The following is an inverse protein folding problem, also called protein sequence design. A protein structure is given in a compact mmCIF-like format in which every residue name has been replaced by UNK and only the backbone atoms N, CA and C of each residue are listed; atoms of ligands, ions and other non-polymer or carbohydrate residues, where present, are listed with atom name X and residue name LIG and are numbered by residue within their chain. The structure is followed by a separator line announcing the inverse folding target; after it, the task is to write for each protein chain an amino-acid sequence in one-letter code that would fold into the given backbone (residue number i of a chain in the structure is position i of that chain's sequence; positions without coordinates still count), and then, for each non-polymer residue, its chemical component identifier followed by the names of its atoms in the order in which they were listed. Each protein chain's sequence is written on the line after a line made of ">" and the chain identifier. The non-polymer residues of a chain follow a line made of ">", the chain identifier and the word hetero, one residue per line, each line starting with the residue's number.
data_IF_528929052281
#
_entry.id   IF_528929052281
#
_cell.length_a   1.000
_cell.length_b   1.000
_cell.length_c   1.000
_cell.angle_alpha   90.00
_cell.angle_beta   90.00
_cell.angle_gamma   90.00
#
_symmetry.space_group_name_H-M   'P 1'
#
loop_
_entity.id
_entity.type
_entity.pdbx_description
1 polymer ?
#
# COMPACT_ATOMS: atom_id res chain seq x y z
N UNK A 1 -25.85 0.62 42.88
CA UNK A 1 -26.66 -0.04 41.93
C UNK A 1 -26.96 1.52 40.94
N UNK A 2 -26.13 1.20 39.92
CA UNK A 2 -26.05 2.18 38.58
C UNK A 2 -25.24 1.39 37.77
N UNK A 3 -26.24 1.32 36.40
CA UNK A 3 -25.46 0.17 35.90
C UNK A 3 -24.54 1.10 34.51
N UNK A 4 -24.00 0.94 34.27
CA UNK A 4 -22.95 1.34 33.29
C UNK A 4 -23.38 0.26 32.06
N UNK A 5 -24.33 0.77 30.79
CA UNK A 5 -24.88 0.29 29.79
C UNK A 5 -23.29 0.80 28.53
N UNK A 6 -22.25 0.27 28.35
CA UNK A 6 -20.85 0.28 27.82
C UNK A 6 -21.16 -0.47 26.26
N UNK A 7 -22.09 0.38 25.35
CA UNK A 7 -22.10 -0.11 23.94
C UNK A 7 -20.94 -0.73 23.07
N UNK A 8 -20.60 -1.62 22.43
CA UNK A 8 -19.76 -2.42 22.06
C UNK A 8 -20.10 -2.34 20.67
N UNK A 9 -18.78 -1.45 20.10
CA UNK A 9 -19.72 -1.67 18.21
C UNK A 9 -17.83 -1.04 17.82
N UNK A 10 -17.36 -0.26 17.97
CA UNK A 10 -16.73 0.94 17.13
C UNK A 10 -14.79 0.18 16.74
N UNK A 11 -14.62 -1.06 16.57
CA UNK A 11 -13.72 -1.63 16.78
C UNK A 11 -13.52 -2.29 15.48
N UNK A 12 -14.19 -2.89 14.97
CA UNK A 12 -13.76 -4.31 13.69
C UNK A 12 -13.64 -3.48 11.99
N UNK A 13 -13.57 -2.11 11.97
CA UNK A 13 -13.40 -1.74 10.49
C UNK A 13 -11.87 -1.55 10.35
N UNK A 14 -11.35 -1.32 11.08
CA UNK A 14 -9.80 -1.20 10.66
C UNK A 14 -8.85 -2.57 11.01
N UNK A 15 -9.30 -3.20 11.31
CA UNK A 15 -8.77 -4.60 11.50
C UNK A 15 -8.61 -5.40 10.07
N UNK A 16 -9.48 -5.25 9.55
CA UNK A 16 -9.57 -6.30 8.43
C UNK A 16 -8.31 -5.22 7.26
N UNK A 17 -7.91 -4.34 7.19
CA UNK A 17 -6.70 -3.56 6.38
C UNK A 17 -5.87 -4.04 6.95
N UNK A 18 -5.93 -3.85 8.36
CA UNK A 18 -4.39 -4.54 9.37
C UNK A 18 -4.16 -5.49 9.64
N UNK A 19 -5.41 -6.26 9.28
CA UNK A 19 -5.18 -7.90 9.15
C UNK A 19 -5.02 -8.69 7.97
N UNK A 20 -5.55 -8.18 7.14
CA UNK A 20 -5.04 -8.62 5.77
C UNK A 20 -3.74 -8.37 5.39
N UNK A 21 -3.35 -7.56 5.83
CA UNK A 21 -1.72 -7.07 5.36
C UNK A 21 -0.68 -7.99 5.96
N UNK A 22 -1.03 -8.52 7.91
CA UNK A 22 -0.64 -8.98 8.48
C UNK A 22 -0.48 -10.52 8.23
N UNK A 23 -1.67 -11.09 7.76
CA UNK A 23 -1.64 -12.57 7.47
C UNK A 23 -1.11 -12.81 6.16
N UNK A 24 -1.00 -12.24 4.62
CA UNK A 24 -0.40 -12.39 3.99
C UNK A 24 0.98 -12.28 3.93
N UNK A 25 1.74 -11.46 5.08
CA UNK A 25 3.38 -11.39 5.02
C UNK A 25 3.53 -12.82 6.10
N UNK A 26 2.93 -13.28 7.04
CA UNK A 26 3.47 -14.29 7.76
C UNK A 26 3.75 -15.50 6.88
N UNK A 27 2.77 -15.73 5.64
CA UNK A 27 2.82 -16.84 4.62
C UNK A 27 4.40 -16.61 3.78
N UNK A 28 4.66 -15.51 3.70
CA UNK A 28 5.92 -15.47 2.44
C UNK A 28 7.26 -15.40 3.21
N UNK A 29 7.85 -16.01 4.57
CA UNK A 29 8.97 -15.49 5.41
C UNK A 29 9.25 -17.52 5.52
N UNK A 30 8.76 -18.22 5.60
CA UNK A 30 8.93 -19.95 5.23
C UNK A 30 9.46 -20.11 3.65
N UNK A 31 10.27 -19.96 3.40
CA UNK A 31 11.52 -20.05 2.26
C UNK A 31 12.74 -20.00 2.35
N UNK A 32 13.59 -20.43 3.16
CA UNK A 32 14.90 -20.70 2.93
C UNK A 32 15.43 -21.13 3.87
N UNK A 33 16.15 -22.39 4.12
CA UNK A 33 16.86 -23.09 4.85
C UNK A 33 18.13 -23.47 3.99
N UNK A 34 19.38 -23.03 3.64
CA UNK A 34 20.55 -23.24 2.76
C UNK A 34 21.04 -25.04 3.23
N UNK A 35 21.92 -25.21 2.35
CA UNK A 35 22.73 -26.45 2.24
C UNK A 35 23.93 -26.10 1.60
N UNK A 36 25.25 -25.54 1.96
CA UNK A 36 26.62 -25.40 1.34
C UNK A 36 26.66 -27.24 1.61
N UNK A 37 27.93 -27.71 0.42
CA UNK A 37 29.17 -27.51 -0.10
C UNK A 37 29.31 -28.23 -0.63
N UNK A 38 30.27 -28.34 -1.80
CA UNK A 38 31.25 -28.89 -1.90
C UNK A 38 32.33 -28.30 -3.26
N UNK A 39 33.54 -27.28 -3.32
CA UNK A 39 34.39 -27.85 -4.76
C UNK A 39 35.14 -28.70 -4.55
N UNK A 40 35.42 -28.97 -5.83
CA UNK A 40 36.82 -29.26 -6.07
C UNK A 40 37.25 -29.23 -7.55
N UNK A 41 38.24 -29.44 -7.65
CA UNK A 41 39.22 -28.17 -9.10
C UNK A 41 40.23 -29.36 -9.26
N UNK A 42 40.35 -28.88 -10.89
CA UNK A 42 41.34 -29.49 -11.37
C UNK A 42 41.67 -28.51 -13.04
N UNK A 43 42.65 -28.36 -13.01
CA UNK A 43 43.64 -27.69 -14.03
C UNK A 43 43.81 -28.40 -15.16
N UNK A 44 43.91 -28.38 -16.54
CA UNK A 44 44.91 -27.89 -17.45
C UNK A 44 44.21 -27.24 -18.74
N UNK A 45 44.79 -26.09 -19.47
CA UNK A 45 44.86 -26.13 -21.03
C UNK A 45 45.39 -27.04 -22.28
N UNK A 46 45.55 -26.67 -23.30
CA UNK A 46 45.00 -25.39 -24.18
C UNK A 46 44.90 -26.05 -25.62
N UNK A 47 44.43 -24.61 -26.49
CA UNK A 47 44.24 -24.68 -28.16
C UNK A 47 43.37 -25.45 -29.34
N UNK A 48 42.87 -24.21 -29.99
CA UNK A 48 43.35 -23.20 -30.96
C UNK A 48 41.90 -22.68 -31.53
N UNK A 49 42.29 -21.64 -32.48
CA UNK A 49 41.83 -20.74 -33.16
C UNK A 49 40.85 -21.77 -34.45
N UNK A 50 39.69 -21.13 -34.72
CA UNK A 50 39.85 -21.15 -36.13
C UNK A 50 38.51 -20.25 -36.43
N UNK A 51 38.52 -19.31 -37.33
CA UNK A 51 37.60 -18.04 -37.71
C UNK A 51 36.59 -18.87 -38.96
N UNK A 52 35.21 -18.13 -39.30
CA UNK A 52 34.59 -18.33 -40.51
C UNK A 52 33.04 -17.18 -39.75
N UNK A 53 32.89 -16.59 -40.78
CA UNK A 53 31.99 -15.74 -41.41
C UNK A 53 31.03 -16.05 -41.69
N UNK A 54 30.17 -14.80 -41.88
CA UNK A 54 29.27 -13.80 -42.18
C UNK A 54 27.94 -15.35 -42.63
N UNK A 55 26.89 -14.92 -42.81
CA UNK A 55 25.60 -13.22 -42.81
C UNK A 55 24.53 -13.62 -42.15
N UNK A 56 23.04 -12.47 -42.48
CA UNK A 56 22.08 -12.19 -41.88
C UNK A 56 21.04 -13.14 -42.23
N UNK A 57 20.00 -13.37 -40.79
CA UNK A 57 18.83 -13.89 -41.31
C UNK A 57 17.55 -13.32 -40.11
N UNK A 58 16.93 -12.33 -40.87
CA UNK A 58 15.09 -11.97 -40.67
C UNK A 58 15.00 -11.71 -39.14
N UNK A 59 14.94 -10.25 -38.79
CA UNK A 59 14.02 -9.83 -38.17
C UNK A 59 12.65 -10.58 -38.70
N UNK A 60 11.85 -11.68 -37.77
CA UNK A 60 10.37 -11.65 -37.53
C UNK A 60 10.03 -10.54 -36.69
N UNK A 61 9.37 -9.23 -37.07
CA UNK A 61 8.34 -8.85 -36.75
C UNK A 61 7.46 -9.51 -35.90
N UNK A 62 7.29 -9.99 -34.37
CA UNK A 62 6.18 -10.61 -33.63
C UNK A 62 4.84 -9.71 -33.48
N UNK A 63 4.33 -9.78 -34.55
CA UNK A 63 3.12 -9.49 -34.71
C UNK A 63 2.62 -9.44 -33.58
N UNK A 64 1.42 -8.15 -33.36
CA UNK A 64 1.03 -7.45 -32.06
C UNK A 64 -0.61 -8.52 -31.71
N UNK A 65 -0.29 -9.41 -30.86
CA UNK A 65 -1.84 -10.56 -31.00
C UNK A 65 -2.03 -10.26 -29.03
N UNK A 66 -1.11 -9.65 -28.35
CA UNK A 66 -1.15 -9.85 -27.10
C UNK A 66 -1.98 -8.53 -26.09
N UNK A 67 -2.88 -8.03 -26.98
CA UNK A 67 -2.97 -6.56 -25.82
C UNK A 67 -4.93 -6.77 -25.84
N UNK A 68 -5.69 -7.91 -26.17
CA UNK A 68 -6.96 -7.93 -25.77
C UNK A 68 -7.65 -8.51 -24.87
N UNK A 69 -6.65 -9.44 -24.12
CA UNK A 69 -7.10 -10.19 -23.31
C UNK A 69 -6.93 -8.90 -21.85
N UNK A 70 -6.06 -8.34 -21.58
CA UNK A 70 -6.10 -7.71 -20.32
C UNK A 70 -6.66 -5.71 -20.73
N UNK A 71 -8.20 -5.45 -20.96
CA UNK A 71 -8.93 -4.70 -21.02
C UNK A 71 -9.19 -3.90 -19.62
N UNK A 72 -8.99 -2.87 -19.74
CA UNK A 72 -10.63 -2.25 -18.61
C UNK A 72 -11.57 -2.90 -18.94
N UNK A 73 -12.29 -3.00 -20.02
CA UNK A 73 -13.58 -3.61 -20.59
C UNK A 73 -13.72 -4.85 -20.04
N UNK A 74 -12.70 -5.73 -20.74
CA UNK A 74 -12.58 -7.28 -20.07
C UNK A 74 -12.66 -7.42 -18.43
N UNK A 75 -12.30 -6.51 -17.79
CA UNK A 75 -12.32 -6.60 -15.98
C UNK A 75 -13.14 -5.95 -16.07
N UNK A 76 -13.76 -4.81 -15.87
CA UNK A 76 -14.90 -4.88 -15.63
C UNK A 76 -16.25 -5.67 -15.97
N UNK A 77 -16.11 -6.30 -17.61
CA UNK A 77 -17.14 -7.44 -17.57
C UNK A 77 -16.94 -8.57 -16.70
N UNK A 78 -15.55 -9.01 -16.11
CA UNK A 78 -15.70 -10.43 -14.99
C UNK A 78 -16.42 -9.69 -13.83
N UNK A 79 -16.09 -8.25 -13.15
CA UNK A 79 -15.98 -7.63 -11.92
C UNK A 79 -17.86 -7.91 -11.95
N UNK A 80 -18.69 -7.47 -13.05
CA UNK A 80 -19.90 -7.33 -13.20
C UNK A 80 -20.36 -8.75 -12.68
N UNK A 81 -19.81 -9.79 -13.45
CA UNK A 81 -20.57 -10.98 -12.57
C UNK A 81 -20.45 -11.55 -11.00
N UNK A 82 -19.52 -10.79 -10.23
CA UNK A 82 -19.31 -11.10 -8.69
C UNK A 82 -20.14 -10.02 -8.02
N UNK A 83 -21.00 -9.42 -8.88
CA UNK A 83 -22.16 -8.54 -8.19
C UNK A 83 -23.44 -9.13 -6.56
N UNK A 84 -23.24 -8.52 -5.80
CA UNK A 84 -24.20 -8.78 -4.98
C UNK A 84 -24.59 -8.00 -4.19
N UNK A 85 -25.94 -7.71 -4.49
CA UNK A 85 -26.91 -6.86 -3.52
C UNK A 85 -27.05 -7.11 -2.06
N UNK A 86 -26.71 -7.79 -1.68
CA UNK A 86 -26.57 -8.31 -0.27
C UNK A 86 -24.90 -7.68 0.18
N UNK A 87 -24.32 -7.84 -0.50
CA UNK A 87 -23.09 -6.76 -0.18
C UNK A 87 -22.81 -5.72 -0.32
N UNK A 88 -23.61 -5.12 -1.18
CA UNK A 88 -24.25 -3.38 -1.62
C UNK A 88 -24.38 -3.13 -0.45
N UNK A 89 -25.66 -3.91 0.12
CA UNK A 89 -25.70 -3.04 1.49
C UNK A 89 -24.70 -2.84 2.63
N UNK A 90 -24.05 -4.15 2.43
CA UNK A 90 -22.81 -3.92 3.65
C UNK A 90 -21.74 -3.31 3.73
N UNK A 91 -21.71 -2.98 2.12
CA UNK A 91 -20.33 -1.78 1.77
C UNK A 91 -21.29 0.07 2.19
N UNK A 92 -22.24 -0.22 1.51
CA UNK A 92 -22.65 1.18 2.32
C UNK A 92 -22.85 0.95 3.24
N UNK A 93 -23.33 0.47 4.28
CA UNK A 93 -23.00 0.81 5.69
C UNK A 93 -21.62 1.28 5.95
N UNK A 94 -20.65 0.68 5.74
CA UNK A 94 -19.11 0.57 6.26
C UNK A 94 -18.40 1.49 5.54
N UNK A 95 -18.86 1.97 4.36
CA UNK A 95 -18.33 3.46 3.47
C UNK A 95 -18.73 4.30 3.94
N UNK A 96 -18.24 5.43 4.78
CA UNK A 96 -18.64 7.10 4.74
C UNK A 96 -18.54 7.81 3.38
N UNK A 97 -19.68 7.92 2.93
CA UNK A 97 -20.36 8.16 1.06
C UNK A 97 -21.31 9.49 1.31
N UNK A 98 -21.69 9.52 2.48
CA UNK A 98 -22.42 10.70 2.85
C UNK A 98 -22.33 11.97 2.33
N UNK A 99 -22.80 13.04 1.92
CA UNK A 99 -22.28 14.68 2.25
C UNK A 99 -21.44 14.84 3.10
N UNK A 100 -20.39 15.31 3.50
CA UNK A 100 -19.52 15.76 4.29
C UNK A 100 -18.53 14.72 4.56
N UNK A 101 -19.10 13.59 3.87
CA UNK A 101 -17.95 12.74 4.93
C UNK A 101 -16.48 12.13 3.42
N UNK A 102 -15.99 11.38 4.02
CA UNK A 102 -14.70 11.09 3.27
C UNK A 102 -14.93 10.23 1.51
N UNK A 103 -15.85 9.81 1.61
CA UNK A 103 -16.26 9.22 0.50
C UNK A 103 -17.28 9.90 -0.01
N UNK A 104 -17.30 11.11 -0.02
CA UNK A 104 -18.95 11.41 -0.64
C UNK A 104 -18.60 11.16 -1.94
N UNK A 105 -19.96 10.72 -2.80
CA UNK A 105 -19.91 10.79 -4.14
C UNK A 105 -19.06 9.21 -4.89
N UNK A 106 -18.33 8.25 -3.91
CA UNK A 106 -18.52 7.23 -4.23
C UNK A 106 -19.74 6.26 -4.37
N UNK A 107 -19.54 5.49 -5.72
CA UNK A 107 -20.40 4.69 -5.92
C UNK A 107 -19.94 3.24 -5.95
N UNK A 108 -21.08 2.48 -5.22
CA UNK A 108 -20.37 0.80 -5.16
C UNK A 108 -21.22 0.22 -5.93
N UNK A 109 -20.82 -1.25 -6.42
CA UNK A 109 -21.48 -1.84 -7.08
C UNK A 109 -21.90 -3.20 -6.38
N UNK A 110 -20.76 -3.60 -5.32
CA UNK A 110 -21.43 -4.65 -4.19
C UNK A 110 -20.72 -5.80 -4.44
N UNK A 111 -19.17 -5.65 -4.92
CA UNK A 111 -18.20 -6.91 -4.79
C UNK A 111 -17.58 -7.06 -3.87
N UNK A 112 -17.46 -8.37 -2.91
CA UNK A 112 -16.43 -8.66 -2.32
C UNK A 112 -14.96 -8.51 -2.19
N UNK A 113 -14.16 -7.88 -1.41
CA UNK A 113 -13.29 -7.29 -1.95
C UNK A 113 -12.34 -8.47 -1.97
N UNK A 114 -12.44 -9.19 -1.12
CA UNK A 114 -11.76 -11.36 -1.50
C UNK A 114 -11.57 -11.31 -3.02
N UNK A 115 -12.84 -11.78 -3.84
CA UNK A 115 -12.75 -11.87 -5.53
C UNK A 115 -12.74 -10.86 -5.85
N UNK A 116 -12.80 -9.35 -5.61
CA UNK A 116 -12.12 -8.38 -6.18
C UNK A 116 -10.56 -8.60 -6.49
N UNK A 117 -10.13 -8.76 -5.48
CA UNK A 117 -8.37 -8.95 -5.38
C UNK A 117 -8.05 -10.72 -5.94
N UNK A 118 -8.88 -11.46 -6.13
CA UNK A 118 -8.44 -12.50 -6.65
C UNK A 118 -8.79 -12.21 -8.42
N UNK A 119 -9.73 -11.71 -9.04
CA UNK A 119 -9.68 -11.20 -10.19
C UNK A 119 -8.80 -10.17 -10.52
N UNK A 120 -8.53 -9.20 -9.77
CA UNK A 120 -7.17 -8.39 -9.66
C UNK A 120 -5.98 -9.17 -10.45
N UNK A 121 -5.81 -10.31 -9.63
CA UNK A 121 -4.55 -11.08 -9.71
C UNK A 121 -4.87 -11.99 -11.46
N UNK A 122 -5.67 -12.35 -11.58
CA UNK A 122 -6.02 -12.66 -13.14
C UNK A 122 -5.21 -11.82 -14.49
N UNK A 123 -5.92 -10.32 -13.94
CA UNK A 123 -5.22 -9.35 -14.80
C UNK A 123 -4.30 -8.60 -14.29
N UNK A 124 -3.34 -9.66 -14.15
CA UNK A 124 -1.81 -8.83 -13.49
C UNK A 124 -0.78 -7.78 -14.43
N UNK A 125 -1.06 -8.11 -15.66
CA UNK A 125 -0.44 -7.55 -16.84
C UNK A 125 -1.21 -6.38 -17.87
N UNK A 126 -2.31 -5.91 -17.20
CA UNK A 126 -2.69 -4.82 -17.90
C UNK A 126 -2.09 -3.68 -17.46
N UNK A 127 -1.70 -3.30 -19.11
CA UNK A 127 -1.06 -1.96 -19.20
C UNK A 127 -1.37 -0.60 -18.73
N UNK A 128 -0.73 0.44 -18.19
CA UNK A 128 -0.84 1.56 -17.66
C UNK A 128 -2.40 2.32 -18.43
N UNK A 129 -2.44 2.50 -19.35
CA UNK A 129 -3.53 2.86 -20.13
C UNK A 129 -4.74 2.51 -19.75
N UNK A 130 -5.09 1.38 -19.96
CA UNK A 130 -5.94 0.39 -19.01
C UNK A 130 -6.50 0.87 -17.61
N UNK A 131 -5.88 0.75 -16.76
CA UNK A 131 -5.96 1.17 -15.59
C UNK A 131 -6.15 2.31 -15.03
N UNK A 132 -5.14 3.67 -16.33
CA UNK A 132 -5.93 4.74 -15.77
C UNK A 132 -8.15 4.89 -16.63
N UNK A 133 -7.96 4.05 -17.28
CA UNK A 133 -9.73 3.81 -17.57
C UNK A 133 -10.39 3.50 -16.81
N UNK A 134 -9.88 2.30 -15.83
CA UNK A 134 -10.75 1.83 -14.43
C UNK A 134 -10.43 3.06 -13.49
N UNK A 135 -9.77 3.78 -13.49
CA UNK A 135 -9.50 5.28 -12.52
C UNK A 135 -10.25 6.31 -12.86
N UNK A 136 -10.76 6.39 -13.61
CA UNK A 136 -12.13 7.01 -14.28
C UNK A 136 -13.18 7.03 -13.71
N UNK A 137 -13.46 5.62 -13.11
CA UNK A 137 -14.81 5.49 -12.93
C UNK A 137 -15.46 5.71 -12.02
N UNK A 138 -16.84 6.12 -11.86
CA UNK A 138 -16.95 6.36 -10.42
C UNK A 138 -17.41 5.69 -9.78
N UNK A 139 -17.46 4.32 -9.69
CA UNK A 139 -17.81 2.89 -9.21
C UNK A 139 -16.19 3.03 -8.59
N UNK A 140 -16.27 2.72 -7.43
CA UNK A 140 -15.21 2.23 -5.83
C UNK A 140 -14.54 0.79 -6.64
N UNK A 141 -15.20 0.20 -6.81
CA UNK A 141 -14.63 -1.30 -6.66
C UNK A 141 -13.76 -1.46 -8.28
N UNK A 142 -14.09 -0.50 -9.43
CA UNK A 142 -13.51 -0.38 -10.43
C UNK A 142 -11.58 -0.23 -10.40
N UNK A 143 -12.17 1.42 -9.47
CA UNK A 143 -10.96 2.24 -9.12
C UNK A 143 -9.73 1.51 -8.06
N UNK A 144 -10.47 0.44 -7.03
CA UNK A 144 -10.12 -0.24 -5.98
C UNK A 144 -9.16 -1.26 -6.71
N UNK A 145 -9.67 -2.17 -8.51
CA UNK A 145 -9.44 -2.98 -8.86
C UNK A 145 -7.95 -2.63 -9.47
N UNK A 146 -7.95 -1.52 -10.41
CA UNK A 146 -6.96 -0.62 -10.84
C UNK A 146 -5.67 -0.40 -10.04
N UNK A 147 -6.15 -0.29 -8.16
CA UNK A 147 -5.34 -0.28 -7.57
C UNK A 147 -4.51 -1.09 -6.66
N UNK A 148 -5.45 -2.34 -7.11
CA UNK A 148 -4.57 -3.91 -6.45
C UNK A 148 -4.00 -4.77 -7.47
N UNK A 149 -4.16 -3.85 -9.10
CA UNK A 149 -3.56 -4.48 -9.96
C UNK A 149 -2.08 -3.71 -9.60
N UNK A 150 -2.17 -2.19 -9.85
CA UNK A 150 -1.36 -2.06 -9.62
C UNK A 150 0.28 -2.27 -8.67
N UNK A 151 -0.90 -2.27 -7.38
CA UNK A 151 0.24 -3.12 -6.53
C UNK A 151 0.39 -4.43 -6.53
N UNK A 152 0.09 -5.13 -7.34
CA UNK A 152 0.39 -6.61 -7.62
C UNK A 152 1.80 -6.07 -8.59
N UNK A 153 1.76 -5.54 -9.57
CA UNK A 153 2.44 -4.96 -10.51
C UNK A 153 3.81 -4.35 -9.67
N UNK A 154 3.66 -3.49 -9.11
CA UNK A 154 4.70 -2.70 -8.08
C UNK A 154 5.54 -3.84 -7.29
N UNK A 155 4.58 -4.77 -6.78
CA UNK A 155 5.50 -5.83 -5.62
C UNK A 155 5.99 -6.70 -6.43
N UNK A 156 6.03 -6.81 -7.96
CA UNK A 156 6.46 -8.24 -8.44
C UNK A 156 7.78 -7.68 -8.68
N UNK A 157 8.68 -8.89 -8.69
CA UNK A 157 10.13 -8.79 -8.94
C UNK A 157 10.21 -8.92 -10.14
N UNK A 158 9.32 -9.12 -11.29
CA UNK A 158 9.23 -9.11 -12.60
C UNK A 158 9.18 -8.37 -13.53
N UNK A 159 8.56 -7.19 -12.91
CA UNK A 159 7.96 -5.89 -13.26
C UNK A 159 9.77 -4.79 -13.42
N UNK A 160 9.59 -3.96 -14.78
CA UNK A 160 10.66 -3.63 -15.29
C UNK A 160 10.63 -2.61 -14.50
N UNK A 161 11.75 -1.53 -14.66
CA UNK A 161 12.49 -0.55 -14.02
C UNK A 161 11.23 0.77 -14.93
N UNK A 162 11.11 0.68 -16.05
CA UNK A 162 10.50 1.15 -17.07
C UNK A 162 9.02 0.93 -16.63
N UNK A 163 8.09 -0.22 -16.25
CA UNK A 163 6.72 -0.52 -15.82
C UNK A 163 6.88 0.33 -14.63
N UNK A 164 7.86 -0.09 -13.48
CA UNK A 164 7.62 0.85 -12.37
C UNK A 164 7.60 2.28 -12.46
N UNK A 165 8.12 2.70 -13.16
CA UNK A 165 8.05 4.34 -13.17
C UNK A 165 6.54 4.62 -13.64
N UNK A 166 6.17 3.85 -14.85
CA UNK A 166 4.80 4.32 -15.23
C UNK A 166 3.89 4.15 -14.45
N UNK A 167 3.72 2.95 -13.36
CA UNK A 167 2.80 2.84 -12.34
C UNK A 167 3.05 4.22 -11.33
N UNK A 168 4.10 3.89 -11.07
CA UNK A 168 4.54 5.38 -10.18
C UNK A 168 3.78 6.50 -10.48
N UNK A 169 4.35 7.16 -12.03
CA UNK A 169 3.68 8.33 -12.62
C UNK A 169 2.36 8.09 -12.92
N UNK A 170 1.24 7.10 -13.49
CA UNK A 170 -0.12 7.39 -13.07
C UNK A 170 -0.39 7.72 -11.96
N UNK A 171 0.25 6.80 -10.65
CA UNK A 171 -0.04 6.96 -9.50
C UNK A 171 -0.40 8.65 -8.94
N UNK A 172 0.90 9.35 -9.04
CA UNK A 172 1.15 10.58 -8.43
C UNK A 172 0.06 11.75 -9.59
N UNK A 173 0.05 11.33 -10.46
CA UNK A 173 -0.75 12.17 -12.01
C UNK A 173 -2.35 11.90 -11.54
N UNK A 174 -3.19 11.02 -11.22
CA UNK A 174 -4.30 10.62 -10.95
C UNK A 174 -4.37 10.50 -9.19
N UNK A 175 -3.94 11.41 -8.59
CA UNK A 175 -3.90 11.08 -7.09
C UNK A 175 -5.85 11.95 -6.98
N UNK A 176 -6.43 12.27 -8.01
CA UNK A 176 -7.97 13.33 -8.20
C UNK A 176 -8.79 11.71 -8.28
N UNK A 177 -7.75 10.75 -8.64
CA UNK A 177 -8.98 9.46 -8.22
C UNK A 177 -9.24 8.69 -7.27
N UNK A 178 -8.21 9.20 -6.20
CA UNK A 178 -7.94 8.14 -5.22
C UNK A 178 -8.20 9.01 -4.02
N UNK A 179 -9.69 9.06 -3.73
CA UNK A 179 -10.24 9.85 -3.23
C UNK A 179 -10.54 8.55 -1.96
N UNK A 180 -10.11 7.35 -1.31
CA UNK A 180 -10.44 6.73 0.15
C UNK A 180 -9.38 6.41 0.73
N UNK A 181 -9.30 5.66 2.02
CA UNK A 181 -8.24 5.35 2.83
C UNK A 181 -7.63 4.01 2.11
N UNK A 182 -8.50 3.27 1.83
CA UNK A 182 -8.48 1.69 1.37
C UNK A 182 -7.55 1.86 -0.20
N UNK A 183 -7.87 2.86 -0.99
CA UNK A 183 -6.89 2.77 -2.37
C UNK A 183 -6.18 3.44 -2.08
N UNK A 184 -5.59 4.49 -0.85
CA UNK A 184 -4.10 4.77 -0.72
C UNK A 184 -3.81 3.20 -0.43
N UNK A 185 -4.20 2.84 0.83
CA UNK A 185 -3.43 1.93 1.50
C UNK A 185 -3.01 0.43 0.49
N UNK A 186 -3.66 -0.23 -0.37
CA UNK A 186 -4.20 -1.34 -1.63
C UNK A 186 -2.83 -1.18 -2.14
N UNK A 187 -2.25 0.74 -2.61
CA UNK A 187 -1.03 0.76 -4.01
C UNK A 187 0.26 1.39 -3.48
N UNK A 188 -0.08 2.63 -2.10
CA UNK A 188 1.06 3.22 -1.93
C UNK A 188 2.47 2.77 -1.32
N UNK A 189 1.95 1.97 -0.55
CA UNK A 189 3.24 0.78 -0.62
C UNK A 189 4.26 0.38 -1.48
N UNK A 190 3.62 -0.38 -2.36
CA UNK A 190 4.63 -0.74 -3.48
C UNK A 190 4.77 0.12 -5.07
N UNK A 191 3.74 0.84 -5.15
CA UNK A 191 3.94 1.40 -6.50
C UNK A 191 4.42 2.84 -5.96
N UNK A 192 4.23 3.70 -4.95
CA UNK A 192 5.37 4.54 -4.11
C UNK A 192 6.60 4.30 -3.92
N UNK A 193 6.19 3.83 -3.06
CA UNK A 193 7.15 3.01 -1.76
C UNK A 193 8.35 2.24 -2.13
N UNK A 194 8.15 1.50 -2.88
CA UNK A 194 8.90 0.27 -3.72
C UNK A 194 9.61 1.38 -4.66
N UNK A 195 9.09 2.41 -5.44
CA UNK A 195 9.89 3.06 -6.74
C UNK A 195 10.51 4.04 -5.73
N UNK A 196 10.52 4.45 -4.90
CA UNK A 196 11.41 5.56 -4.08
C UNK A 196 12.43 4.94 -3.49
N UNK A 197 12.38 3.58 -3.18
CA UNK A 197 13.61 2.77 -2.43
C UNK A 197 14.83 3.44 -2.77
N UNK A 198 14.89 2.96 -4.07
CA UNK A 198 16.43 4.13 -5.10
C UNK A 198 16.56 5.06 -5.44
N UNK A 199 15.27 6.04 -4.94
CA UNK A 199 15.09 7.20 -5.59
C UNK A 199 15.22 8.38 -4.44
N UNK A 200 15.03 9.59 -4.79
CA UNK A 200 15.13 10.76 -3.87
C UNK A 200 13.76 10.61 -3.39
N UNK A 201 13.79 11.10 -2.05
CA UNK A 201 12.28 10.69 -1.37
C UNK A 201 11.50 11.61 -1.33
N UNK A 202 11.92 13.30 -1.51
CA UNK A 202 11.65 14.41 -1.46
C UNK A 202 10.01 14.66 -1.98
N UNK A 203 9.95 14.11 -2.71
CA UNK A 203 8.12 13.88 -2.97
C UNK A 203 7.11 12.96 -2.20
N UNK A 204 7.69 12.74 -1.38
CA UNK A 204 7.07 12.15 0.24
C UNK A 204 6.95 13.29 1.38
N UNK A 205 7.51 13.90 1.33
CA UNK A 205 8.24 15.01 2.31
C UNK A 205 7.11 16.49 1.87
N UNK A 206 6.97 16.10 0.34
CA UNK A 206 5.63 17.57 -0.04
C UNK A 206 4.96 16.78 0.13
N UNK A 207 3.72 15.71 -0.43
CA UNK A 207 2.90 15.09 -0.15
C UNK A 207 2.36 15.31 1.09
N UNK A 208 3.45 15.00 2.09
CA UNK A 208 2.88 14.91 3.72
C UNK A 208 2.48 16.33 4.46
N UNK A 209 2.89 17.20 3.47
CA UNK A 209 2.22 18.77 4.05
C UNK A 209 1.31 19.51 3.27
N UNK A 210 0.67 18.62 1.69
CA UNK A 210 -0.19 18.91 0.72
C UNK A 210 -1.77 19.22 1.98
N UNK A 211 -2.37 20.29 1.31
CA UNK A 211 -3.75 20.19 1.48
C UNK A 211 -4.86 18.61 1.21
N UNK A 212 -4.28 18.21 0.04
CA UNK A 212 -4.96 16.97 0.08
C UNK A 212 -4.94 16.20 1.05
N UNK A 213 -6.04 15.11 1.26
CA UNK A 213 -5.53 14.78 2.48
C UNK A 213 -5.24 13.07 2.22
N UNK A 214 -5.86 12.83 0.80
CA UNK A 214 -5.19 11.51 0.57
C UNK A 214 -3.31 11.61 -0.07
N UNK A 215 -3.01 12.88 0.29
CA UNK A 215 -1.76 12.87 -0.99
C UNK A 215 -1.15 12.74 1.10
N UNK A 216 -1.52 13.18 1.69
CA UNK A 216 -0.70 13.24 2.82
C UNK A 216 -1.05 11.85 3.54
N UNK A 217 -1.87 10.97 3.16
CA UNK A 217 -2.05 9.90 3.89
C UNK A 217 -1.04 8.48 3.03
N UNK A 218 -0.61 9.31 1.54
CA UNK A 218 0.07 8.58 0.33
C UNK A 218 1.40 8.76 1.09
N UNK A 219 2.41 9.63 1.92
CA UNK A 219 3.11 10.32 2.10
C UNK A 219 3.63 8.91 3.27
N UNK A 220 2.75 8.89 4.19
CA UNK A 220 3.01 7.98 5.40
C UNK A 220 3.10 6.00 4.88
N UNK A 221 1.78 5.75 4.13
CA UNK A 221 1.87 5.04 3.98
C UNK A 221 2.90 4.09 3.05
N UNK A 222 3.28 5.30 1.64
CA UNK A 222 4.37 4.56 1.41
C UNK A 222 5.71 4.43 2.15
N UNK A 223 5.97 5.26 3.37
CA UNK A 223 7.19 5.42 4.21
C UNK A 223 7.28 3.35 4.30
N UNK A 224 6.23 2.29 4.76
CA UNK A 224 6.15 1.64 5.11
C UNK A 224 6.41 0.42 4.34
N UNK A 225 7.15 0.91 3.07
CA UNK A 225 7.43 0.19 2.57
C UNK A 225 9.32 -0.11 2.70
N UNK A 226 9.68 0.87 3.32
CA UNK A 226 11.11 1.13 3.78
C UNK A 226 11.50 0.72 5.21
N UNK A 227 10.19 0.54 6.46
CA UNK A 227 10.32 -0.49 7.14
C UNK A 227 11.10 -2.21 7.08
N UNK A 228 10.17 -2.33 5.57
CA UNK A 228 10.34 -3.70 5.51
C UNK A 228 12.32 -4.34 5.39
N UNK A 229 12.68 -3.26 5.53
CA UNK A 229 14.07 -3.22 4.82
C UNK A 229 14.65 -1.89 5.99
N UNK A 230 13.85 -2.62 7.25
CA UNK A 230 14.62 -2.08 8.60
C UNK A 230 14.89 -0.52 8.78
N UNK A 231 14.50 0.22 7.88
CA UNK A 231 14.69 1.90 7.63
C UNK A 231 13.93 2.62 8.01
N UNK A 232 13.52 3.16 9.10
CA UNK A 232 12.82 4.03 10.05
C UNK A 232 12.48 5.18 9.75
N UNK A 233 13.63 6.28 9.11
CA UNK A 233 14.06 7.36 9.39
C UNK A 233 12.98 8.41 8.34
N UNK A 234 12.66 7.32 7.25
CA UNK A 234 11.72 8.66 6.78
C UNK A 234 9.72 8.57 7.55
N UNK A 235 9.64 7.07 7.86
CA UNK A 235 8.34 6.81 8.66
C UNK A 235 8.40 7.94 9.78
N UNK A 236 9.66 8.14 10.46
CA UNK A 236 9.52 8.85 11.69
C UNK A 236 9.57 10.73 11.06
N UNK A 237 10.30 10.97 10.21
CA UNK A 237 10.57 12.15 9.76
C UNK A 237 8.78 12.51 9.26
N UNK A 238 8.25 11.97 8.37
CA UNK A 238 7.13 12.21 7.65
C UNK A 238 5.91 12.26 8.84
N UNK A 239 6.08 11.43 9.90
CA UNK A 239 5.31 11.52 10.94
C UNK A 239 5.19 12.57 11.76
N UNK A 240 6.45 12.76 12.03
CA UNK A 240 6.33 14.59 12.70
C UNK A 240 5.79 15.89 11.85
N UNK A 241 5.97 15.69 10.47
CA UNK A 241 5.23 16.69 9.80
C UNK A 241 3.87 16.84 9.89
N UNK A 242 2.82 15.59 10.83
CA UNK A 242 1.68 15.20 10.90
C UNK A 242 1.24 15.10 12.08
N UNK A 243 2.28 15.63 13.24
CA UNK A 243 1.94 15.35 14.40
C UNK A 243 0.48 16.75 15.14
N UNK A 244 0.13 17.57 13.64
CA UNK A 244 -0.71 18.79 14.21
C UNK A 244 -1.77 18.52 12.96
N UNK A 245 -2.14 17.26 12.52
CA UNK A 245 -2.99 17.00 11.70
C UNK A 245 -4.34 16.85 12.04
N UNK A 246 -4.86 17.40 11.22
CA UNK A 246 -6.56 17.79 11.90
C UNK A 246 -7.55 15.91 11.74
N UNK A 247 -7.02 15.47 10.33
CA UNK A 247 -7.43 14.59 10.06
C UNK A 247 -7.62 13.72 10.57
N UNK A 248 -8.60 12.76 11.27
CA UNK A 248 -8.58 11.33 12.08
C UNK A 248 -7.78 10.20 11.32
N UNK A 249 -8.09 10.20 9.94
CA UNK A 249 -7.90 9.21 8.97
C UNK A 249 -6.32 9.07 9.09
N UNK A 250 -5.58 10.10 9.08
CA UNK A 250 -4.13 10.74 9.17
C UNK A 250 -3.61 10.09 10.14
N UNK A 251 -3.91 10.63 11.37
CA UNK A 251 -3.88 10.55 12.98
C UNK A 251 -3.46 9.23 12.53
N UNK A 252 -4.25 7.88 12.27
CA UNK A 252 -4.38 6.43 12.27
C UNK A 252 -3.25 6.39 11.89
N UNK A 253 -2.81 6.93 10.85
CA UNK A 253 -1.86 6.06 9.66
C UNK A 253 -0.76 6.71 9.76
N UNK A 254 -0.07 7.84 10.71
CA UNK A 254 0.89 8.07 11.54
C UNK A 254 1.34 7.49 12.59
N UNK A 255 0.13 7.39 13.65
CA UNK A 255 0.38 6.30 14.85
C UNK A 255 0.50 4.92 14.48
N UNK A 256 0.00 4.91 13.51
CA UNK A 256 -0.12 3.05 13.13
C UNK A 256 1.88 2.52 13.03
N UNK A 257 1.93 3.66 12.15
CA UNK A 257 3.44 3.25 11.02
C UNK A 257 4.43 3.81 11.65
N UNK A 258 4.41 4.72 13.19
CA UNK A 258 5.49 5.36 13.69
C UNK A 258 5.86 3.67 14.89
N UNK A 259 4.02 2.89 15.61
CA UNK A 259 4.04 1.97 16.24
C UNK A 259 5.03 0.83 15.29
N UNK A 260 4.86 0.41 14.29
CA UNK A 260 5.95 -0.37 13.25
C UNK A 260 6.96 -0.31 13.31
N UNK A 261 7.41 1.21 13.02
CA UNK A 261 8.64 1.21 13.05
C UNK A 261 9.47 1.37 14.28
N UNK A 262 8.58 1.63 15.63
CA UNK A 262 8.96 1.68 17.00
C UNK A 262 9.47 -0.04 17.16
N UNK A 263 8.94 -0.59 16.56
CA UNK A 263 9.48 -2.60 16.74
C UNK A 263 10.68 -2.68 16.28
N UNK A 264 10.97 -2.11 15.50
CA UNK A 264 12.30 -1.90 15.06
C UNK A 264 13.42 -0.83 15.39
N UNK A 265 13.17 0.07 15.89
CA UNK A 265 13.98 1.53 17.11
C UNK A 265 12.93 1.70 18.14
N UNK A 266 12.89 0.94 19.05
CA UNK A 266 12.05 1.36 20.20
C UNK A 266 12.43 2.70 20.85
N UNK A 267 13.93 3.21 20.97
CA UNK A 267 14.60 4.11 20.80
C UNK A 267 14.00 5.56 20.83
N UNK A 268 13.53 5.52 19.52
CA UNK A 268 13.19 6.55 18.42
C UNK A 268 11.63 6.47 18.75
N UNK A 269 10.72 5.89 18.90
CA UNK A 269 9.51 5.70 19.11
C UNK A 269 9.54 6.15 20.38
N UNK A 270 10.00 6.12 22.06
CA UNK A 270 10.05 6.80 23.14
C UNK A 270 10.76 8.20 22.95
N UNK A 271 11.67 8.56 21.89
CA UNK A 271 11.88 10.09 21.93
C UNK A 271 11.07 10.75 21.12
N UNK A 272 9.95 9.95 20.23
CA UNK A 272 9.26 11.02 19.24
C UNK A 272 7.82 11.15 20.44
N UNK A 273 7.87 10.17 21.37
CA UNK A 273 6.83 10.35 22.30
C UNK A 273 7.30 11.17 23.31
N UNK A 274 8.48 11.27 23.64
CA UNK A 274 8.89 12.29 25.00
C UNK A 274 8.59 13.59 23.87
N UNK A 275 8.74 13.74 23.10
CA UNK A 275 8.69 14.92 22.59
C UNK A 275 7.62 15.71 22.38
N UNK A 276 6.30 14.40 21.54
CA UNK A 276 5.51 15.23 21.09
C UNK A 276 4.01 14.42 22.02
N UNK A 277 4.34 13.52 22.75
CA UNK A 277 2.87 13.15 23.28
C UNK A 277 2.16 13.95 24.08
N UNK A 278 2.41 15.32 23.96
CA UNK A 278 1.89 15.66 24.71
C UNK A 278 0.64 17.02 24.41
N UNK A 279 1.06 17.04 23.30
CA UNK A 279 0.80 17.65 21.99
C UNK A 279 -0.43 16.94 21.06
N UNK A 280 0.46 15.98 20.91
CA UNK A 280 -0.31 14.75 19.54
C UNK A 280 -1.98 14.79 19.67
N UNK A 281 -2.14 14.58 18.97
CA UNK A 281 -3.87 14.09 18.92
C UNK A 281 -4.61 13.14 19.20
N UNK A 282 -5.28 12.87 20.25
CA UNK A 282 -5.44 11.49 20.75
C UNK A 282 -5.37 10.25 19.82
N UNK A 283 -6.20 10.42 19.16
CA UNK A 283 -5.95 9.05 18.17
C UNK A 283 -4.65 8.75 17.43
N UNK A 284 -3.71 9.83 17.30
CA UNK A 284 -2.65 9.34 16.93
C UNK A 284 -1.83 8.93 18.32
N UNK A 285 -1.93 9.58 19.02
CA UNK A 285 -0.92 9.13 20.58
C UNK A 285 -1.65 7.70 20.91
N UNK A 286 -2.66 7.37 20.87
CA UNK A 286 -3.34 5.92 21.16
C UNK A 286 -3.31 4.53 20.28
N UNK A 287 -2.77 5.38 18.79
CA UNK A 287 -2.24 3.97 17.83
C UNK A 287 -0.38 3.85 17.95
N UNK A 288 0.23 5.00 18.16
CA UNK A 288 1.31 4.92 18.13
C UNK A 288 1.96 4.16 19.47
N UNK A 289 1.08 4.55 20.80
CA UNK A 289 1.41 3.47 22.18
C UNK A 289 0.74 1.93 22.25
N UNK A 290 -0.07 1.87 20.60
CA UNK A 290 -0.81 0.55 21.08
C UNK A 290 -0.10 -0.63 22.12
N UNK A 291 1.43 -1.34 21.31
CA UNK A 291 2.08 -2.48 21.73
C UNK A 291 2.99 -2.07 22.60
N UNK A 292 3.10 -0.67 23.63
CA UNK A 292 3.60 -0.42 24.37
C UNK A 292 2.94 -0.98 25.79
N UNK A 293 3.96 -1.27 26.64
CA UNK A 293 3.61 -1.67 28.43
C UNK A 293 2.61 -0.72 28.65
N UNK A 294 1.30 -1.66 29.65
CA UNK A 294 0.24 -0.56 30.46
C UNK A 294 0.35 0.74 31.10
N UNK A 295 1.77 0.58 31.91
CA UNK A 295 2.48 1.75 32.60
C UNK A 295 3.36 2.94 31.79
N UNK A 296 3.60 2.47 30.60
CA UNK A 296 3.94 3.69 29.40
C UNK A 296 2.60 4.34 28.84
N UNK A 297 1.66 3.22 28.07
CA UNK A 297 0.28 3.82 27.71
C UNK A 297 -0.02 4.99 28.75
N UNK A 298 -0.63 4.35 30.08
CA UNK A 298 -1.26 5.00 31.22
C UNK A 298 0.11 6.61 30.75
N UNK A 299 1.07 6.17 31.32
CA UNK A 299 2.06 7.84 31.61
C UNK A 299 1.54 8.79 30.12
N UNK A 300 2.12 8.53 29.08
CA UNK A 300 2.03 8.55 27.67
C UNK A 300 0.44 9.69 27.54
N UNK A 301 -0.66 8.53 27.96
CA UNK A 301 -2.22 8.92 27.56
C UNK A 301 -2.79 10.03 28.82
N UNK A 302 -1.86 10.41 30.02
CA UNK A 302 -2.41 11.42 30.88
C UNK A 302 -1.50 12.99 30.45
N UNK A 303 -0.52 12.34 29.66
CA UNK A 303 0.19 14.25 28.84
C UNK A 303 -0.48 14.28 27.92
N UNK A 304 -0.94 13.33 27.22
CA UNK A 304 -2.27 13.72 25.65
C UNK A 304 -2.96 14.75 26.23
N UNK A 305 -2.91 15.69 25.28
CA UNK A 305 -4.38 16.92 25.38
C UNK A 305 -5.75 16.01 24.83
N UNK A 306 -6.66 16.40 26.22
CA UNK A 306 -7.75 15.55 26.09
C UNK A 306 -8.33 16.10 24.63
#
# INVERSE_FOLDING_TARGET
>A
MFIFIVAPGFCRGLFVSFGYQNNYMAKTVKVKKATTVKKTVAKKTPAKSLTKKTKPKATAEKSSTSNNEFTAKAFVSELNKLQSDEELRKIQRYFKSGEGEYGEGDQFMGVKMGNLFSLAKTFIDMPPDQLEILMESPIHEHRAGAMSIMDKQGRSNKTSPRRRKELYQLYLRRHDRINNWDLVDLAAQYVVGRYLDDQPKNVLYKLAVSKNIWERRTAIVASVYFLRKKQTDDTFRIAEMMVNDKEDLIQKAAGGWIREAGKQDPKRLIAFLDKHAATLPRTFLRYAIEKLPAKQKEYYMKLGKK
#
